data_IF_935879686016
#
_entry.id   IF_935879686016
#
_cell.length_a   1.000
_cell.length_b   1.000
_cell.length_c   1.000
_cell.angle_alpha   90.00
_cell.angle_beta   90.00
_cell.angle_gamma   90.00
#
_symmetry.space_group_name_H-M   'P 1'
#
loop_
_entity.id
_entity.type
_entity.pdbx_description
1 polymer ?
#
# COMPACT_ATOMS: atom_id res chain seq x y z
N UNK A 1 -13.56 28.72 14.52
CA UNK A 1 -13.60 27.76 13.92
C UNK A 1 -12.30 27.78 12.69
N UNK A 2 -11.63 26.36 13.80
CA UNK A 2 -10.47 25.98 12.54
C UNK A 2 -10.91 25.20 11.76
N UNK A 3 -10.63 25.44 10.70
CA UNK A 3 -10.01 24.35 9.46
C UNK A 3 -8.92 24.42 9.69
N UNK A 4 -9.15 22.77 10.29
CA UNK A 4 -7.66 21.53 9.93
C UNK A 4 -7.96 21.88 8.38
N UNK A 5 -7.30 22.20 7.72
CA UNK A 5 -6.16 22.09 6.85
C UNK A 5 -6.40 20.31 6.39
N UNK A 6 -7.04 19.60 5.99
CA UNK A 6 -7.15 17.79 5.18
C UNK A 6 -5.35 17.94 4.25
N UNK A 7 -4.29 18.24 4.69
CA UNK A 7 -3.38 17.80 4.29
C UNK A 7 -3.48 16.36 4.51
N UNK A 8 -3.92 15.64 3.87
CA UNK A 8 -4.08 13.91 3.01
C UNK A 8 -2.59 14.17 3.35
N UNK A 9 -1.16 14.22 4.19
CA UNK A 9 0.01 13.73 4.14
C UNK A 9 -0.01 12.46 3.67
N UNK A 10 0.32 11.96 2.69
CA UNK A 10 1.17 10.95 2.21
C UNK A 10 2.48 10.88 2.79
N UNK A 11 2.38 9.95 4.01
CA UNK A 11 3.77 9.80 4.67
C UNK A 11 4.36 9.52 3.84
N UNK A 12 5.91 9.89 4.31
CA UNK A 12 6.44 9.84 3.38
C UNK A 12 7.32 8.24 4.06
N UNK A 13 7.01 7.88 4.89
CA UNK A 13 7.37 6.18 4.64
C UNK A 13 5.91 5.65 4.48
N UNK A 14 6.10 4.89 3.14
CA UNK A 14 5.01 4.03 2.68
C UNK A 14 4.38 2.60 3.39
N UNK A 15 5.11 2.28 4.51
CA UNK A 15 4.71 1.54 5.81
C UNK A 15 4.44 1.75 6.95
N UNK A 16 3.85 2.89 7.15
CA UNK A 16 2.76 3.44 8.15
C UNK A 16 1.60 4.53 8.14
N UNK A 17 0.80 4.05 8.43
CA UNK A 17 -0.65 4.79 8.12
C UNK A 17 -1.43 4.81 9.68
N UNK A 18 -2.26 6.26 9.96
CA UNK A 18 -3.55 5.86 10.47
C UNK A 18 -4.28 5.36 10.60
N UNK A 19 -5.06 4.36 11.67
CA UNK A 19 -6.31 3.63 11.39
C UNK A 19 -7.42 5.01 11.17
N UNK A 20 -8.68 4.61 10.72
CA UNK A 20 -9.97 5.48 10.71
C UNK A 20 -10.16 5.94 11.95
N UNK A 21 -9.59 5.30 13.17
CA UNK A 21 -9.62 5.71 14.63
C UNK A 21 -8.33 6.72 15.05
N UNK A 22 -7.65 6.91 14.12
CA UNK A 22 -6.41 7.60 14.72
C UNK A 22 -5.20 7.39 15.19
N UNK A 23 -4.92 5.85 15.80
CA UNK A 23 -4.17 5.50 15.87
C UNK A 23 -3.29 4.76 14.63
N UNK A 24 -1.74 5.06 15.10
CA UNK A 24 -0.46 4.64 13.90
C UNK A 24 -0.79 2.92 14.04
N UNK A 25 -0.54 3.00 12.67
CA UNK A 25 -0.42 1.35 12.53
C UNK A 25 0.27 1.04 10.93
N UNK A 26 0.94 0.39 11.47
CA UNK A 26 3.02 0.26 10.85
C UNK A 26 3.08 -1.42 9.98
N UNK A 27 3.20 -1.30 9.19
CA UNK A 27 3.38 -2.49 8.60
C UNK A 27 5.02 -3.44 8.26
N UNK A 28 5.27 -4.29 8.05
CA UNK A 28 6.87 -4.45 8.06
C UNK A 28 6.65 -5.97 7.89
N UNK A 29 8.25 -6.31 7.15
CA UNK A 29 8.30 -7.81 6.81
C UNK A 29 8.97 -8.69 8.14
N UNK A 30 7.98 -9.69 8.54
CA UNK A 30 8.52 -10.69 9.15
C UNK A 30 9.04 -11.56 8.81
N UNK A 31 9.56 -12.98 10.11
CA UNK A 31 10.57 -13.76 9.29
C UNK A 31 9.47 -14.84 8.26
N UNK A 32 10.34 -15.51 7.21
CA UNK A 32 9.92 -16.16 6.30
C UNK A 32 8.75 -15.91 5.25
N UNK A 33 9.05 -14.01 4.65
CA UNK A 33 8.28 -13.47 3.99
C UNK A 33 7.35 -13.37 4.40
N UNK A 34 6.66 -13.17 5.30
CA UNK A 34 5.32 -12.77 5.88
C UNK A 34 5.29 -11.35 6.17
N UNK A 35 4.20 -10.90 6.06
CA UNK A 35 4.11 -8.82 6.47
C UNK A 35 3.29 -9.42 7.73
N UNK A 36 3.66 -8.73 8.88
CA UNK A 36 3.54 -8.64 9.86
C UNK A 36 3.35 -6.81 10.31
N UNK A 37 1.84 -6.79 11.24
CA UNK A 37 1.76 -4.97 11.33
C UNK A 37 1.59 -5.20 13.38
N UNK A 38 1.46 -3.73 13.03
CA UNK A 38 1.42 -3.69 14.89
C UNK A 38 0.60 -2.04 14.29
N UNK A 39 0.07 -1.80 16.19
CA UNK A 39 -0.57 -0.86 16.13
C UNK A 39 -0.59 -0.38 17.33
N UNK A 40 -1.38 1.36 17.73
CA UNK A 40 -1.25 1.57 19.15
C UNK A 40 -2.28 1.72 19.29
N UNK A 41 -2.26 1.05 20.69
CA UNK A 41 -3.56 0.92 21.27
C UNK A 41 -4.62 2.04 21.38
N UNK A 42 -4.10 3.49 21.26
CA UNK A 42 -5.06 4.85 21.71
C UNK A 42 -4.40 5.19 20.96
N UNK A 43 -4.70 6.62 20.10
CA UNK A 43 -4.10 7.51 19.60
C UNK A 43 -3.19 8.29 20.48
N UNK A 44 -1.60 8.50 19.54
CA UNK A 44 -0.63 9.26 20.55
C UNK A 44 0.00 8.70 22.06
N UNK A 45 -0.76 7.48 22.46
CA UNK A 45 -0.17 6.41 23.85
C UNK A 45 1.23 5.84 23.83
N UNK A 46 1.66 5.62 21.91
CA UNK A 46 2.68 5.03 21.69
C UNK A 46 3.00 3.50 22.24
N UNK A 47 1.96 3.13 22.63
CA UNK A 47 1.76 1.13 22.92
C UNK A 47 1.57 0.47 22.09
N UNK A 48 2.17 -0.35 22.00
CA UNK A 48 1.44 -1.29 20.91
C UNK A 48 1.74 -2.64 21.52
N UNK A 49 1.03 -3.90 21.36
CA UNK A 49 0.72 -4.56 22.27
C UNK A 49 1.45 -6.04 21.19
N UNK A 50 2.06 -6.05 20.37
CA UNK A 50 2.80 -7.11 19.77
C UNK A 50 2.36 -6.90 18.16
N UNK A 51 3.39 -7.40 17.35
CA UNK A 51 3.26 -7.64 16.29
C UNK A 51 2.18 -8.72 15.80
N UNK A 52 1.06 -8.97 15.02
CA UNK A 52 0.59 -9.96 14.04
C UNK A 52 0.81 -10.35 13.10
N UNK A 53 0.64 -11.22 12.30
CA UNK A 53 0.73 -11.65 10.71
C UNK A 53 -0.37 -11.18 9.82
N UNK A 54 -0.03 -10.67 8.65
CA UNK A 54 -0.71 -9.96 7.94
C UNK A 54 -0.79 -11.13 6.82
N UNK A 55 0.05 -12.48 6.97
CA UNK A 55 0.19 -13.68 6.20
C UNK A 55 1.41 -13.00 5.31
N UNK A 56 1.16 -14.06 4.22
CA UNK A 56 2.34 -13.82 2.70
C UNK A 56 2.69 -15.15 2.87
N UNK A 57 4.23 -14.95 2.53
CA UNK A 57 5.31 -16.50 2.37
C UNK A 57 6.14 -15.94 1.72
N UNK A 58 6.22 -14.78 0.50
CA UNK A 58 7.82 -15.09 -0.50
C UNK A 58 7.50 -13.58 -0.48
N UNK A 59 7.05 -12.39 0.81
CA UNK A 59 7.70 -11.62 0.11
C UNK A 59 9.07 -10.86 0.65
N UNK A 60 9.57 -9.96 -0.44
CA UNK A 60 10.49 -9.12 -0.53
C UNK A 60 10.22 -7.78 -0.18
N UNK A 61 11.31 -6.85 0.24
CA UNK A 61 11.69 -5.43 0.68
C UNK A 61 10.23 -5.24 1.71
N UNK A 62 10.35 -3.66 0.99
CA UNK A 62 9.43 -3.31 2.15
C UNK A 62 7.78 -2.91 1.43
N UNK A 63 6.81 -3.04 2.12
CA UNK A 63 5.44 -3.03 1.86
C UNK A 63 4.87 -1.58 1.94
N UNK A 64 3.93 -1.35 0.91
CA UNK A 64 3.18 -0.42 1.00
C UNK A 64 1.89 -0.12 1.54
N UNK A 65 1.14 0.45 2.68
CA UNK A 65 -0.31 1.06 2.67
C UNK A 65 -0.53 2.09 2.14
N UNK A 66 -1.93 2.27 1.79
CA UNK A 66 -2.69 3.16 1.02
C UNK A 66 -3.87 3.47 2.08
N UNK A 67 -4.48 4.32 2.20
CA UNK A 67 -5.94 4.67 3.03
C UNK A 67 -6.51 5.39 1.72
N UNK A 68 -7.75 4.21 1.92
CA UNK A 68 -9.10 4.33 0.93
C UNK A 68 -9.84 5.64 1.89
N UNK A 69 -10.60 6.46 0.94
CA UNK A 69 -11.39 7.13 1.03
C UNK A 69 -12.47 7.26 2.38
N UNK A 70 -12.96 5.65 2.46
CA UNK A 70 -13.54 5.31 3.51
C UNK A 70 -13.16 4.76 5.00
N UNK A 71 -11.66 5.15 4.80
CA UNK A 71 -11.21 4.97 5.87
C UNK A 71 -10.22 3.88 6.18
N UNK A 72 -10.50 2.49 5.61
CA UNK A 72 -10.07 1.03 4.65
C UNK A 72 -8.57 1.41 4.16
N UNK A 73 -7.76 0.70 5.13
CA UNK A 73 -6.29 0.21 4.67
C UNK A 73 -6.22 -0.33 3.66
N UNK A 74 -5.44 -0.52 2.83
CA UNK A 74 -5.09 -1.97 1.73
C UNK A 74 -3.39 -1.54 1.42
N UNK A 75 -2.46 -2.58 1.78
CA UNK A 75 -1.34 -2.79 1.77
C UNK A 75 -0.43 -3.98 0.81
N UNK A 76 0.14 -3.89 0.40
CA UNK A 76 0.68 -3.63 -1.21
C UNK A 76 2.14 -4.04 -0.56
N UNK A 77 2.82 -5.04 -1.33
CA UNK A 77 3.44 -6.11 -0.68
C UNK A 77 4.07 -6.72 -2.08
N UNK A 78 5.06 -6.45 -2.34
CA UNK A 78 6.30 -7.24 -3.77
C UNK A 78 6.90 -9.03 -2.97
N UNK A 79 6.35 -9.43 -4.22
CA UNK A 79 6.51 -11.05 -3.55
C UNK A 79 8.00 -10.93 -4.69
N UNK A 80 9.17 -12.64 -4.11
CA UNK A 80 9.96 -13.02 -4.79
C UNK A 80 10.08 -12.90 -5.99
N UNK A 81 8.83 -13.08 -6.79
CA UNK A 81 8.68 -14.08 -7.80
C UNK A 81 8.44 -12.83 -9.01
N UNK A 82 8.32 -11.20 -8.26
CA UNK A 82 8.25 -10.29 -8.87
C UNK A 82 6.92 -9.37 -8.89
N UNK A 83 5.70 -10.26 -8.58
CA UNK A 83 4.56 -10.01 -8.41
C UNK A 83 3.97 -8.75 -7.71
N UNK A 84 3.36 -8.08 -7.75
CA UNK A 84 2.54 -6.70 -6.66
C UNK A 84 1.31 -7.44 -6.29
N UNK A 85 1.20 -7.80 -4.91
CA UNK A 85 -0.07 -8.06 -4.49
C UNK A 85 -0.21 -7.30 -3.21
N UNK A 86 -2.01 -7.39 -3.18
CA UNK A 86 -2.17 -6.68 -2.01
C UNK A 86 -3.27 -7.28 -1.01
N UNK A 87 -3.37 -6.83 -0.04
CA UNK A 87 -4.37 -6.90 0.95
C UNK A 87 -4.84 -6.18 1.63
N UNK A 88 -6.58 -5.77 1.90
CA UNK A 88 -7.31 -4.94 2.20
C UNK A 88 -7.88 -5.33 3.32
N UNK A 89 -8.63 -4.12 4.16
CA UNK A 89 -9.67 -4.17 4.99
C UNK A 89 -10.81 -4.00 4.28
N UNK A 90 -11.94 -5.16 4.83
CA UNK A 90 -12.82 -4.91 4.31
C UNK A 90 -14.40 -4.31 5.02
N UNK A 91 -13.85 -3.86 5.65
CA UNK A 91 -14.32 -2.47 7.23
C UNK A 91 -13.32 -1.41 7.52
N UNK A 92 -13.72 -0.06 7.86
CA UNK A 92 -12.43 0.85 8.46
C UNK A 92 -12.56 0.37 9.74
N UNK A 93 -13.32 -0.48 11.03
CA UNK A 93 -12.80 -0.43 11.92
C UNK A 93 -11.63 -0.90 12.58
N UNK A 94 -11.74 -0.58 13.82
CA UNK A 94 -9.92 -0.96 14.60
C UNK A 94 -9.47 -2.04 14.52
N UNK A 95 -10.66 -3.26 14.29
CA UNK A 95 -10.59 -4.88 14.61
C UNK A 95 -11.08 -4.77 13.18
N UNK A 96 -10.79 -4.26 12.23
CA UNK A 96 -11.40 -4.73 10.92
C UNK A 96 -10.78 -6.03 9.93
N UNK A 97 -11.80 -6.44 9.43
CA UNK A 97 -11.50 -7.88 9.16
C UNK A 97 -10.66 -7.91 7.75
N UNK A 98 -9.42 -8.37 7.30
CA UNK A 98 -8.70 -7.93 6.73
C UNK A 98 -9.12 -9.33 5.33
N UNK A 99 -9.19 -9.24 4.16
CA UNK A 99 -9.40 -10.35 2.86
C UNK A 99 -8.68 -11.16 3.36
N UNK A 100 -9.15 -12.83 2.90
CA UNK A 100 -8.55 -14.09 3.46
C UNK A 100 -7.25 -14.19 2.98
N UNK A 101 -6.86 -13.86 1.61
CA UNK A 101 -5.38 -13.75 1.18
C UNK A 101 -5.30 -12.54 0.46
N UNK A 102 -3.79 -12.78 0.17
CA UNK A 102 -3.20 -11.64 -0.89
C UNK A 102 -3.72 -11.66 -2.39
N UNK A 103 -3.69 -10.57 -3.01
CA UNK A 103 -4.21 -10.67 -4.44
C UNK A 103 -3.70 -10.11 -5.54
N UNK A 104 -3.01 -10.64 -6.76
CA UNK A 104 -2.13 -10.08 -7.87
C UNK A 104 -2.76 -8.59 -7.56
N UNK A 105 -2.27 -7.22 -7.42
CA UNK A 105 -2.89 -5.71 -7.68
C UNK A 105 -3.44 -5.95 -9.30
N UNK A 106 -2.37 -6.07 -10.24
CA UNK A 106 -2.95 -6.31 -11.59
C UNK A 106 -2.00 -7.38 -12.25
N UNK A 107 -1.99 -8.48 -12.64
CA UNK A 107 -1.48 -9.35 -14.03
C UNK A 107 -0.85 -9.19 -14.81
N UNK A 108 0.60 -8.87 -15.05
CA UNK A 108 1.60 -8.68 -15.49
C UNK A 108 2.85 -9.26 -15.55
N UNK A 109 3.78 -9.81 -16.68
CA UNK A 109 4.98 -10.58 -16.94
C UNK A 109 5.91 -9.92 -16.78
N UNK A 110 5.91 -8.50 -16.74
CA UNK A 110 7.26 -7.73 -16.11
C UNK A 110 7.46 -7.97 -15.01
N UNK A 111 8.09 -8.02 -14.21
CA UNK A 111 8.58 -8.13 -12.86
C UNK A 111 8.79 -6.80 -12.22
N UNK A 112 8.60 -6.62 -11.39
CA UNK A 112 8.65 -5.78 -10.36
C UNK A 112 10.20 -5.94 -9.56
N UNK A 113 11.01 -4.75 -9.19
CA UNK A 113 12.20 -4.95 -8.83
C UNK A 113 12.21 -4.15 -7.70
N UNK A 114 11.85 -2.99 -7.68
CA UNK A 114 11.59 -1.71 -6.46
C UNK A 114 10.57 -1.80 -5.44
N UNK A 115 10.57 -1.39 -4.18
CA UNK A 115 9.77 -1.12 -3.39
C UNK A 115 8.40 -0.86 -3.82
N UNK A 116 7.19 -0.99 -3.60
CA UNK A 116 6.10 -0.46 -3.79
C UNK A 116 6.26 1.06 -3.19
N UNK A 117 5.25 2.17 -3.55
CA UNK A 117 5.06 3.04 -2.95
C UNK A 117 3.22 3.57 -3.35
N UNK A 118 2.48 4.39 -2.17
CA UNK A 118 0.94 3.84 -2.71
C UNK A 118 0.37 5.21 -2.16
N UNK A 119 -0.13 5.98 -2.75
CA UNK A 119 -0.66 7.79 -2.43
C UNK A 119 -2.08 7.49 -3.06
N UNK A 120 -2.66 8.73 -2.16
CA UNK A 120 -4.15 8.87 -2.80
C UNK A 120 -4.50 10.01 -3.68
N UNK A 121 -4.81 9.80 -4.69
CA UNK A 121 -5.21 10.83 -5.75
C UNK A 121 -6.20 11.78 -5.10
N UNK A 122 -6.71 13.32 -5.46
CA UNK A 122 -7.45 14.31 -4.99
C UNK A 122 -8.75 13.83 -4.81
N UNK A 123 -9.05 12.75 -5.72
CA UNK A 123 -10.78 12.19 -6.77
C UNK A 123 -10.95 11.07 -5.37
N UNK A 124 -9.73 10.41 -4.71
CA UNK A 124 -9.81 9.98 -3.84
C UNK A 124 -9.17 8.41 -3.74
N UNK A 125 -9.18 8.24 -4.82
CA UNK A 125 -8.45 6.58 -5.71
C UNK A 125 -7.06 6.45 -5.09
N UNK A 126 -6.51 5.08 -4.89
CA UNK A 126 -5.36 5.08 -4.55
C UNK A 126 -4.64 4.51 -5.94
N UNK A 127 -3.57 5.02 -5.63
CA UNK A 127 -2.68 4.78 -7.24
C UNK A 127 -1.42 4.12 -6.49
N UNK A 128 -0.06 2.98 -7.05
CA UNK A 128 0.59 2.62 -6.86
C UNK A 128 1.39 2.83 -7.48
N UNK A 129 3.07 3.05 -7.42
CA UNK A 129 3.92 3.15 -8.36
C UNK A 129 5.28 2.56 -7.85
N UNK A 130 5.81 1.87 -9.04
CA UNK A 130 6.98 0.80 -8.52
C UNK A 130 7.86 0.92 -10.24
N UNK A 131 9.33 0.27 -9.36
CA UNK A 131 10.04 0.66 -10.39
C UNK A 131 10.23 -1.29 -10.77
N UNK A 132 10.11 -1.20 -12.33
CA UNK A 132 10.10 -2.70 -12.65
C UNK A 132 11.32 -2.93 -13.74
N UNK A 133 11.90 -4.36 -13.77
CA UNK A 133 12.63 -5.09 -13.92
C UNK A 133 13.12 -4.27 -15.20
N UNK A 134 12.93 -3.97 -16.60
CA UNK A 134 13.01 -3.13 -17.66
C UNK A 134 13.40 -1.41 -17.62
N UNK A 135 14.30 -1.21 -16.16
CA UNK A 135 14.06 -0.08 -15.88
C UNK A 135 12.69 1.61 -16.04
N UNK A 136 11.44 0.50 -16.09
CA UNK A 136 10.71 1.58 -16.03
C UNK A 136 10.23 1.79 -14.77
N UNK A 137 10.00 2.93 -14.25
CA UNK A 137 8.34 3.49 -13.16
C UNK A 137 7.07 2.94 -13.79
N UNK A 138 6.65 2.83 -13.59
CA UNK A 138 4.83 2.39 -13.76
C UNK A 138 3.84 2.48 -12.66
N UNK A 139 3.02 3.46 -12.73
CA UNK A 139 1.50 3.24 -12.05
C UNK A 139 0.30 2.78 -12.44
N UNK A 140 -0.54 1.82 -10.92
CA UNK A 140 -1.60 1.65 -11.63
C UNK A 140 -2.77 2.41 -10.36
N UNK A 141 -3.76 2.78 -10.44
CA UNK A 141 -4.73 3.23 -10.13
C UNK A 141 -6.00 2.44 -9.57
N UNK A 142 -6.84 2.91 -8.79
CA UNK A 142 -7.93 1.86 -8.68
C UNK A 142 -9.10 2.97 -9.65
N UNK A 143 -10.08 2.03 -10.75
CA UNK A 143 -10.45 2.74 -11.05
C UNK A 143 -11.99 3.44 -10.29
N UNK A 144 -12.20 3.14 -9.33
CA UNK A 144 -13.10 4.30 -8.56
C UNK A 144 -12.86 4.00 -7.28
N UNK A 145 -13.00 5.12 -6.33
CA UNK A 145 -12.58 5.45 -5.28
C UNK A 145 -12.67 4.32 -4.26
N UNK A 146 -12.06 3.76 -3.48
CA UNK A 146 -12.40 2.79 -2.71
C UNK A 146 -12.54 1.17 -3.39
N UNK A 147 -12.32 1.34 -4.53
CA UNK A 147 -12.73 -0.17 -5.01
C UNK A 147 -11.04 -1.13 -5.16
N UNK A 148 -10.90 -2.08 -4.38
CA UNK A 148 -9.78 -2.44 -4.04
C UNK A 148 -9.78 -3.80 -5.41
N UNK A 149 -10.89 -4.26 -5.47
CA UNK A 149 -10.87 -5.28 -6.65
C UNK A 149 -10.94 -4.61 -8.16
N UNK A 150 -10.79 -3.66 -8.49
CA UNK A 150 -10.58 -2.85 -9.47
C UNK A 150 -10.03 -1.83 -9.82
N UNK A 151 -8.39 -2.42 -10.24
CA UNK A 151 -7.22 -1.47 -10.64
C UNK A 151 -7.10 -1.62 -12.06
N UNK A 152 -6.60 -0.29 -12.48
CA UNK A 152 -6.33 -0.16 -13.84
C UNK A 152 -4.75 -1.43 -14.50
N UNK A 153 -5.02 -1.65 -15.60
CA UNK A 153 -3.26 -2.04 -15.74
C UNK A 153 -2.41 -0.98 -15.51
N UNK A 154 -1.21 -1.41 -15.90
CA UNK A 154 0.04 -0.53 -15.46
C UNK A 154 0.36 0.29 -16.36
N UNK A 155 0.81 1.24 -16.02
CA UNK A 155 0.98 2.62 -17.13
C UNK A 155 2.55 3.09 -16.65
N UNK A 156 3.26 3.11 -18.10
CA UNK A 156 4.48 3.33 -17.84
C UNK A 156 4.79 4.97 -18.02
N UNK A 157 6.16 5.31 -17.30
CA UNK A 157 6.18 6.45 -16.70
C UNK A 157 7.62 6.95 -17.32
N UNK A 158 7.97 5.76 -17.81
CA UNK A 158 9.15 5.29 -18.42
C UNK A 158 10.61 5.53 -17.67
N UNK A 159 11.71 5.38 -18.10
CA UNK A 159 12.75 5.02 -17.72
C UNK A 159 13.41 6.51 -17.07
N UNK A 160 13.74 6.19 -15.61
CA UNK A 160 14.42 7.73 -14.96
C UNK A 160 15.81 7.88 -16.17
N UNK A 161 15.59 9.29 -16.06
CA UNK A 161 16.48 10.33 -16.85
C UNK A 161 16.67 9.50 -18.12
N UNK A 162 15.94 8.97 -18.75
CA UNK A 162 15.31 9.07 -20.65
C UNK A 162 14.60 10.70 -20.76
N UNK A 163 15.26 11.31 -21.50
CA UNK A 163 15.04 12.72 -22.51
C UNK A 163 13.64 12.23 -23.15
N UNK A 164 12.34 12.35 -22.87
CA UNK A 164 11.02 12.44 -23.68
C UNK A 164 11.75 12.53 -25.03
N UNK A 165 12.28 12.12 -26.20
CA UNK A 165 12.06 12.30 -27.72
C UNK A 165 13.30 13.19 -28.07
N UNK A 166 13.82 12.80 -28.67
CA UNK A 166 15.07 13.35 -29.74
C UNK A 166 14.27 12.79 -31.15
#
# INVERSE_FOLDING_TARGET
>A
MRTVSNVRYASPFSWVALNASQELEVFVLGPGGSVEHIWQTEPSDGRAPGRRPLGGGNVVGTPAVGVNTDGRLDVIARQEDGTLEHRWRTNPAPDGRWTPGWTPLYYDSQLVIGDPMAAANSDGRLEVFALFGDGTIRCAWQNAAGNDIDWSAWHSLGVPGSTPGA
#
